data_IF_594708566478
#
_entry.id   IF_594708566478
#
_cell.length_a   1.000
_cell.length_b   1.000
_cell.length_c   1.000
_cell.angle_alpha   90.00
_cell.angle_beta   90.00
_cell.angle_gamma   90.00
#
_symmetry.space_group_name_H-M   'P 1'
#
loop_
_entity.id
_entity.type
_entity.pdbx_description
1 polymer ?
#
# COMPACT_ATOMS: atom_id res chain seq x y z
N UNK A 1 3.14 -4.87 -18.37
CA UNK A 1 4.23 -5.52 -19.10
C UNK A 1 5.27 -4.43 -19.08
N UNK A 2 5.64 -3.47 -19.77
CA UNK A 2 6.83 -2.86 -20.28
C UNK A 2 7.04 -1.88 -19.45
N UNK A 3 6.44 -1.46 -18.26
CA UNK A 3 6.68 -1.18 -17.55
C UNK A 3 7.57 -1.82 -15.96
N UNK A 4 6.99 -2.75 -15.64
CA UNK A 4 7.54 -3.98 -14.84
C UNK A 4 9.16 -4.74 -15.01
N UNK A 5 9.34 -4.72 -16.56
CA UNK A 5 10.44 -4.92 -16.65
C UNK A 5 11.78 -3.80 -16.06
N UNK A 6 11.36 -2.10 -16.38
CA UNK A 6 12.11 -1.42 -16.19
C UNK A 6 12.54 -1.32 -14.56
N UNK A 7 11.38 -1.02 -13.75
CA UNK A 7 11.67 -1.74 -12.49
C UNK A 7 12.59 -3.04 -12.33
N UNK A 8 12.84 -3.84 -12.85
CA UNK A 8 13.52 -4.67 -12.53
C UNK A 8 14.82 -4.36 -12.99
N UNK A 9 15.08 -3.45 -13.99
CA UNK A 9 16.62 -3.29 -14.24
C UNK A 9 16.92 -1.90 -13.40
N UNK A 10 16.33 -1.16 -12.76
CA UNK A 10 16.34 -0.13 -12.20
C UNK A 10 16.92 -0.22 -10.42
N UNK A 11 15.50 -1.23 -10.23
CA UNK A 11 16.28 -2.20 -8.64
C UNK A 11 17.45 -3.22 -9.19
N UNK A 12 18.02 -3.65 -9.65
CA UNK A 12 19.11 -4.57 -9.62
C UNK A 12 19.99 -2.91 -10.02
N UNK A 13 20.09 -2.20 -10.80
CA UNK A 13 21.30 -1.37 -10.50
C UNK A 13 21.35 -0.69 -9.18
N UNK A 14 19.88 -0.43 -8.71
CA UNK A 14 19.95 0.52 -7.40
C UNK A 14 20.20 -0.66 -6.44
N UNK A 15 19.63 -1.91 -6.23
CA UNK A 15 20.64 -2.71 -5.43
C UNK A 15 22.36 -3.14 -5.30
N UNK A 16 22.77 -2.54 -6.24
CA UNK A 16 23.89 -2.99 -6.55
C UNK A 16 24.91 -1.71 -5.97
N UNK A 17 24.01 -0.53 -5.89
CA UNK A 17 24.51 0.92 -5.16
C UNK A 17 24.27 0.54 -3.98
N UNK A 18 25.48 1.02 -2.92
CA UNK A 18 24.59 1.39 -1.53
C UNK A 18 23.70 2.26 -1.05
N UNK A 19 22.18 1.80 -0.81
CA UNK A 19 21.57 3.07 -0.57
C UNK A 19 21.86 4.11 0.42
N UNK A 20 21.96 5.02 -0.22
CA UNK A 20 22.37 6.46 0.27
C UNK A 20 20.99 7.02 0.28
N UNK A 21 20.13 7.21 1.34
CA UNK A 21 18.83 7.50 1.29
C UNK A 21 18.72 8.86 1.30
N UNK A 22 17.80 9.12 -0.03
CA UNK A 22 18.16 10.68 -0.17
C UNK A 22 16.95 11.46 0.60
N UNK A 23 15.89 10.80 1.66
CA UNK A 23 14.73 11.16 2.45
C UNK A 23 15.08 11.74 3.44
N UNK A 24 14.74 12.71 4.51
CA UNK A 24 15.17 13.79 5.27
C UNK A 24 15.29 13.34 6.78
N UNK A 25 16.14 13.69 7.98
CA UNK A 25 15.62 14.67 8.90
C UNK A 25 14.68 14.31 9.61
N UNK A 26 14.66 12.79 10.20
CA UNK A 26 13.76 12.47 11.68
C UNK A 26 14.52 11.06 11.90
N UNK A 27 14.66 11.16 13.29
CA UNK A 27 15.84 9.99 14.19
C UNK A 27 15.75 8.70 13.50
N UNK A 28 16.44 8.87 12.77
CA UNK A 28 17.29 7.48 12.09
C UNK A 28 17.05 6.43 12.58
N UNK A 29 16.26 5.38 12.69
CA UNK A 29 16.42 4.46 13.37
C UNK A 29 18.23 3.21 12.29
N UNK A 30 19.18 3.41 13.17
CA UNK A 30 20.06 2.76 12.40
C UNK A 30 19.96 1.98 11.08
N UNK A 31 19.90 1.90 9.93
CA UNK A 31 19.47 1.09 9.02
C UNK A 31 20.87 0.69 8.70
N UNK A 32 21.03 -0.63 8.91
CA UNK A 32 22.03 -1.56 8.71
C UNK A 32 21.67 -1.48 7.07
N UNK A 33 23.02 -1.55 6.43
CA UNK A 33 22.89 -1.64 4.57
C UNK A 33 22.80 -2.44 4.64
N UNK A 34 21.18 -2.50 3.87
CA UNK A 34 20.58 -3.52 3.33
C UNK A 34 21.25 -4.35 2.55
N UNK A 35 21.42 -5.91 2.98
CA UNK A 35 22.29 -6.81 1.84
C UNK A 35 21.62 -6.94 0.19
N UNK A 36 22.35 -6.63 -0.28
CA UNK A 36 22.20 -7.14 -2.17
C UNK A 36 20.83 -7.84 -1.81
N UNK A 37 20.62 -9.09 -1.40
CA UNK A 37 19.58 -10.54 -0.95
C UNK A 37 18.44 -9.38 -0.73
N UNK A 38 18.37 -8.64 0.42
CA UNK A 38 17.66 -8.45 1.05
C UNK A 38 16.57 -7.41 -0.51
N UNK A 39 17.26 -6.82 -0.91
CA UNK A 39 16.29 -6.02 -2.33
C UNK A 39 15.93 -6.88 -3.37
N UNK A 40 16.46 -7.45 -3.71
CA UNK A 40 16.46 -8.70 -4.67
C UNK A 40 14.81 -9.16 -4.29
N UNK A 41 14.75 -9.41 -2.57
CA UNK A 41 13.60 -10.30 -1.81
C UNK A 41 12.39 -9.12 -1.74
N UNK A 42 12.20 -8.00 -0.97
CA UNK A 42 11.86 -7.24 -1.46
C UNK A 42 11.03 -7.11 -2.91
N UNK A 43 12.13 -6.79 -4.18
CA UNK A 43 11.41 -6.72 -5.28
C UNK A 43 10.88 -8.48 -5.59
N UNK A 44 11.02 -9.42 -5.48
CA UNK A 44 10.22 -10.79 -5.65
C UNK A 44 9.09 -10.74 -5.18
N UNK A 45 9.07 -9.81 -4.10
CA UNK A 45 7.36 -10.07 -2.76
C UNK A 45 6.71 -8.87 -3.85
N UNK A 46 7.34 -7.77 -4.03
CA UNK A 46 6.70 -6.80 -4.56
C UNK A 46 6.15 -7.46 -6.52
N UNK A 47 6.86 -8.71 -6.80
CA UNK A 47 6.08 -9.16 -8.19
C UNK A 47 5.18 -10.21 -7.58
N UNK A 48 5.61 -11.02 -6.70
CA UNK A 48 4.41 -11.87 -6.62
C UNK A 48 2.95 -11.33 -6.01
N UNK A 49 2.94 -10.23 -5.38
CA UNK A 49 1.69 -9.04 -4.81
C UNK A 49 1.34 -8.64 -6.37
N UNK A 50 2.26 -8.29 -7.07
CA UNK A 50 1.32 -7.68 -8.69
C UNK A 50 0.98 -8.93 -9.53
N UNK A 51 1.22 -10.10 -9.08
CA UNK A 51 0.60 -11.29 -10.01
C UNK A 51 1.30 -11.40 -10.90
N UNK A 52 2.78 -10.96 -11.16
CA UNK A 52 4.06 -11.08 -12.18
C UNK A 52 5.10 -11.87 -11.89
N UNK A 53 5.04 -12.75 -10.66
CA UNK A 53 6.10 -13.43 -9.72
C UNK A 53 5.90 -14.83 -10.87
N UNK A 54 6.03 -14.87 -12.11
CA UNK A 54 5.34 -16.66 -12.51
C UNK A 54 6.18 -17.51 -13.60
N UNK A 55 7.69 -17.07 -13.23
CA UNK A 55 8.69 -18.23 -14.01
C UNK A 55 10.33 -17.00 -13.98
N UNK A 56 11.02 -17.85 -13.82
CA UNK A 56 12.51 -17.62 -14.26
C UNK A 56 12.29 -16.59 -15.58
N UNK A 57 12.03 -16.72 -16.71
CA UNK A 57 11.75 -15.93 -17.60
C UNK A 57 11.96 -14.26 -17.43
N UNK A 58 10.66 -13.99 -16.60
CA UNK A 58 9.85 -12.91 -16.17
C UNK A 58 11.86 -12.20 -14.87
N UNK A 59 11.51 -13.25 -13.91
CA UNK A 59 12.69 -12.65 -13.21
C UNK A 59 13.97 -13.53 -12.99
N UNK A 60 15.03 -13.17 -13.56
CA UNK A 60 16.21 -14.09 -13.62
C UNK A 60 16.91 -14.30 -12.62
N UNK A 61 16.72 -13.75 -11.36
CA UNK A 61 17.37 -13.89 -10.29
C UNK A 61 16.25 -14.35 -9.14
N UNK A 62 15.08 -15.24 -9.64
CA UNK A 62 14.37 -15.88 -8.48
C UNK A 62 14.15 -17.05 -9.26
N UNK A 63 14.47 -18.13 -8.59
CA UNK A 63 14.13 -19.87 -8.64
C UNK A 63 12.81 -19.51 -7.82
N UNK A 64 11.50 -20.14 -8.19
CA UNK A 64 11.11 -20.72 -7.46
C UNK A 64 10.33 -22.55 -7.35
N UNK A 65 10.80 -23.14 -6.42
CA UNK A 65 10.83 -24.30 -6.58
C UNK A 65 9.58 -25.08 -6.82
N UNK A 66 9.46 -25.90 -7.03
CA UNK A 66 8.24 -26.53 -7.12
C UNK A 66 7.79 -28.09 -6.07
N UNK A 67 6.91 -27.37 -5.02
CA UNK A 67 5.80 -26.27 -5.44
C UNK A 67 6.71 -24.97 -3.88
N UNK A 68 6.47 -24.05 -4.72
CA UNK A 68 6.53 -22.66 -3.96
C UNK A 68 5.64 -22.48 -2.91
N UNK A 69 5.49 -22.29 -1.90
CA UNK A 69 4.03 -21.74 -1.37
C UNK A 69 4.28 -20.64 -1.42
N UNK A 70 3.23 -19.40 -2.40
CA UNK A 70 3.04 -18.32 -2.99
C UNK A 70 1.25 -18.18 -2.46
N UNK A 71 1.31 -17.31 -0.77
CA UNK A 71 0.15 -17.13 -0.38
C UNK A 71 -0.17 -15.40 -0.04
N UNK A 72 -0.66 -15.11 -1.00
CA UNK A 72 -0.43 -13.35 -1.67
C UNK A 72 -2.38 -13.27 -1.43
N UNK A 73 -2.55 -12.57 0.22
CA UNK A 73 -3.82 -12.45 0.08
C UNK A 73 -4.03 -10.75 -0.33
N UNK A 74 -4.65 -10.58 -1.59
CA UNK A 74 -5.03 -9.35 -2.11
C UNK A 74 -6.15 -8.52 -1.52
N UNK A 75 -7.26 -9.87 -1.13
CA UNK A 75 -8.63 -9.34 -0.82
C UNK A 75 -8.93 -8.34 -2.09
N UNK A 76 -9.72 -7.69 -1.95
CA UNK A 76 -10.28 -6.56 -3.13
C UNK A 76 -9.66 -5.86 -3.13
N UNK A 77 -7.55 -5.51 -3.00
CA UNK A 77 -7.09 -4.58 -2.67
C UNK A 77 -7.40 -3.71 -3.82
N UNK A 78 -7.18 -2.46 -4.10
CA UNK A 78 -7.25 -1.20 -5.19
C UNK A 78 -6.12 -1.73 -6.16
N UNK A 79 -6.45 -1.77 -7.13
CA UNK A 79 -5.08 -2.44 -8.24
C UNK A 79 -4.19 -1.02 -8.29
N UNK A 80 -4.39 -0.24 -7.83
CA UNK A 80 -3.77 1.29 -7.51
C UNK A 80 -3.03 1.36 -6.84
N UNK A 81 -3.06 0.71 -5.30
CA UNK A 81 -2.14 0.72 -4.16
C UNK A 81 -0.72 0.84 -4.44
N UNK A 82 -0.02 2.04 -4.20
CA UNK A 82 1.39 2.13 -4.83
C UNK A 82 2.12 2.15 -3.19
N UNK A 83 3.06 0.92 -3.03
CA UNK A 83 3.80 0.68 -1.89
C UNK A 83 4.97 2.17 -1.50
N UNK A 84 4.16 3.47 -0.18
CA UNK A 84 5.06 4.03 0.09
C UNK A 84 5.80 4.16 1.22
N UNK A 85 5.68 3.09 2.11
CA UNK A 85 6.64 2.47 3.22
C UNK A 85 6.39 1.43 3.27
N UNK A 86 8.04 1.04 3.65
CA UNK A 86 8.09 -0.25 4.20
C UNK A 86 9.17 -0.55 5.67
N UNK A 87 8.78 -1.25 6.75
CA UNK A 87 9.24 -1.16 7.90
C UNK A 87 9.08 -2.51 8.22
N UNK A 88 10.85 -3.26 8.13
CA UNK A 88 11.46 -4.19 8.48
C UNK A 88 11.03 -4.81 10.11
N UNK A 89 10.20 -6.23 10.28
CA UNK A 89 10.00 -6.21 11.59
C UNK A 89 10.71 -7.26 11.81
N UNK A 90 11.91 -8.25 10.76
CA UNK A 90 12.85 -9.26 11.21
C UNK A 90 13.74 -9.67 10.08
N UNK A 91 14.67 -9.88 10.20
CA UNK A 91 15.82 -10.15 8.94
C UNK A 91 16.99 -11.34 9.76
N UNK A 92 16.27 -12.33 9.21
CA UNK A 92 17.14 -13.73 10.12
C UNK A 92 17.17 -14.92 9.27
N UNK A 93 18.62 -15.05 9.58
CA UNK A 93 19.50 -16.75 8.72
C UNK A 93 19.29 -17.58 9.85
N UNK A 94 19.12 -18.75 9.51
CA UNK A 94 19.18 -19.92 9.86
C UNK A 94 20.30 -20.58 10.14
N UNK A 95 20.51 -21.84 10.68
CA UNK A 95 21.72 -22.65 10.13
C UNK A 95 22.12 -22.99 8.97
N UNK A 96 20.91 -23.19 8.47
CA UNK A 96 20.93 -23.46 6.96
C UNK A 96 21.00 -22.70 6.19
N UNK A 97 21.38 -21.63 6.53
CA UNK A 97 21.60 -20.36 5.42
C UNK A 97 20.32 -19.87 5.15
N UNK A 98 18.86 -20.68 5.34
CA UNK A 98 17.60 -19.67 5.34
C UNK A 98 17.50 -18.06 5.49
N UNK A 99 17.26 -17.50 4.73
CA UNK A 99 16.85 -16.10 4.97
C UNK A 99 15.50 -15.92 5.17
N UNK A 100 15.03 -15.06 6.54
CA UNK A 100 13.67 -14.55 6.51
C UNK A 100 13.68 -13.90 6.78
N UNK A 101 12.57 -13.52 6.05
CA UNK A 101 12.55 -11.25 6.17
C UNK A 101 11.23 -11.52 6.20
N UNK A 102 10.90 -10.43 7.07
CA UNK A 102 9.65 -9.57 7.45
C UNK A 102 9.59 -8.29 7.72
N UNK A 103 8.27 -7.87 6.41
CA UNK A 103 8.02 -6.42 6.95
C UNK A 103 6.56 -6.22 7.26
N UNK A 104 6.71 -4.94 7.10
CA UNK A 104 5.04 -4.30 7.22
C UNK A 104 4.81 -3.10 6.15
N UNK A 105 4.70 -3.28 5.02
CA UNK A 105 4.42 -2.42 4.09
C UNK A 105 2.71 -1.70 3.91
N UNK A 106 2.92 -0.16 3.97
CA UNK A 106 1.95 0.92 3.76
C UNK A 106 2.29 1.26 1.96
N UNK A 107 0.78 0.82 1.81
CA UNK A 107 0.76 1.35 0.11
C UNK A 107 -0.25 2.45 0.03
N UNK A 108 -0.68 3.44 -0.53
CA UNK A 108 -1.53 4.59 -0.57
C UNK A 108 -1.86 4.18 -2.04
N UNK A 109 -2.65 5.14 -2.33
CA UNK A 109 -3.86 5.16 -3.47
C UNK A 109 -3.82 6.93 -4.09
N UNK A 110 -3.72 6.87 -5.18
CA UNK A 110 -4.42 8.53 -5.70
C UNK A 110 -5.83 9.21 -4.66
N UNK A 111 -6.59 8.42 -3.78
CA UNK A 111 -7.17 8.91 -3.22
C UNK A 111 -6.76 9.12 -1.37
N UNK A 112 -5.39 8.60 -0.91
CA UNK A 112 -5.22 8.48 0.17
C UNK A 112 -5.70 7.50 1.23
N UNK A 113 -6.31 6.25 0.27
CA UNK A 113 -6.75 4.84 0.75
C UNK A 113 -4.92 4.67 1.59
N UNK A 114 -4.94 3.56 2.58
CA UNK A 114 -4.60 3.26 2.73
C UNK A 114 -4.74 1.89 2.86
N UNK A 115 -3.50 0.80 2.76
CA UNK A 115 -3.20 -0.82 2.96
C UNK A 115 -2.24 -0.71 3.44
N UNK A 116 -2.48 -1.68 4.57
CA UNK A 116 -1.26 -2.18 5.33
C UNK A 116 -1.16 -3.71 4.73
N UNK A 117 -0.14 -4.25 4.62
CA UNK A 117 0.14 -5.54 4.60
C UNK A 117 1.58 -5.82 5.61
N UNK A 118 1.29 -7.57 6.55
CA UNK A 118 2.26 -8.07 6.53
C UNK A 118 2.62 -8.83 5.67
N UNK A 119 4.06 -9.04 5.02
CA UNK A 119 4.97 -9.61 4.00
C UNK A 119 6.03 -10.21 4.62
N UNK A 120 5.82 -11.69 4.48
CA UNK A 120 6.99 -12.18 4.50
C UNK A 120 7.77 -13.13 3.44
N UNK A 121 8.62 -13.14 3.01
CA UNK A 121 9.50 -14.15 2.34
C UNK A 121 10.77 -15.20 2.33
N UNK A 122 10.94 -15.98 2.56
CA UNK A 122 11.90 -17.22 3.08
C UNK A 122 12.55 -17.37 1.78
N UNK A 123 13.63 -17.54 1.76
CA UNK A 123 14.53 -17.75 0.13
C UNK A 123 15.80 -18.15 0.81
N UNK A 124 16.58 -19.18 -0.11
CA UNK A 124 18.00 -19.14 0.17
C UNK A 124 18.80 -18.65 -0.96
N UNK A 125 19.96 -18.02 -0.47
CA UNK A 125 20.84 -17.21 -1.78
C UNK A 125 21.70 -18.35 -2.50
N UNK A 126 22.06 -18.61 -3.52
CA UNK A 126 22.65 -19.39 -4.58
C UNK A 126 23.52 -18.67 -5.71
N UNK A 127 24.56 -18.84 -5.55
CA UNK A 127 25.68 -18.05 -7.20
C UNK A 127 24.90 -19.02 -8.35
N UNK A 128 24.67 -18.03 -9.52
CA UNK A 128 23.84 -18.96 -10.53
C UNK A 128 24.85 -19.53 -11.33
N UNK A 129 24.48 -20.75 -11.89
CA UNK A 129 25.23 -21.54 -12.76
C UNK A 129 25.36 -20.65 -14.35
N UNK A 130 26.47 -21.56 -14.57
CA UNK A 130 26.18 -20.64 -16.22
C UNK A 130 25.34 -20.56 -17.13
N UNK A 131 24.50 -21.62 -17.27
CA UNK A 131 23.47 -21.72 -17.73
C UNK A 131 22.45 -20.06 -17.34
N UNK A 132 22.24 -20.43 -16.39
CA UNK A 132 21.39 -19.11 -15.58
C UNK A 132 21.88 -17.74 -15.85
N UNK A 133 23.16 -17.99 -15.69
CA UNK A 133 24.06 -16.60 -16.42
C UNK A 133 24.15 -16.32 -17.49
N UNK A 134 23.60 -17.38 -18.26
CA UNK A 134 23.96 -17.21 -19.88
C UNK A 134 22.36 -16.58 -20.42
N UNK A 135 21.14 -16.70 -19.32
CA UNK A 135 19.89 -16.32 -19.64
C UNK A 135 19.78 -14.93 -19.10
N UNK A 136 20.16 -14.78 -17.90
CA UNK A 136 20.45 -13.16 -17.50
C UNK A 136 20.71 -12.60 -18.09
N UNK A 137 22.15 -12.67 -18.51
CA UNK A 137 22.61 -11.64 -19.49
C UNK A 137 21.43 -11.49 -20.84
N UNK A 138 21.10 -12.40 -21.22
CA UNK A 138 19.97 -12.29 -22.44
C UNK A 138 19.08 -11.07 -22.21
N UNK A 139 18.56 -11.85 -20.91
CA UNK A 139 17.23 -10.73 -20.51
C UNK A 139 17.53 -9.58 -20.30
N UNK A 140 18.79 -9.34 -19.63
CA UNK A 140 19.47 -8.03 -19.28
C UNK A 140 19.52 -7.35 -20.87
N UNK A 141 19.87 -7.56 -21.23
CA UNK A 141 20.25 -7.04 -23.09
C UNK A 141 19.38 -6.79 -23.50
N UNK A 142 18.01 -7.68 -23.35
CA UNK A 142 16.85 -7.10 -24.31
C UNK A 142 16.13 -6.40 -23.46
N UNK A 143 16.05 -6.08 -21.97
CA UNK A 143 15.91 -5.29 -21.05
C UNK A 143 16.43 -3.68 -21.81
N UNK A 144 17.92 -4.01 -21.84
CA UNK A 144 18.42 -2.68 -21.99
C UNK A 144 17.91 -2.08 -23.58
N UNK A 145 17.96 -3.28 -24.64
CA UNK A 145 17.45 -2.57 -25.59
C UNK A 145 15.88 -2.18 -25.94
N UNK A 146 15.38 -2.84 -24.73
CA UNK A 146 13.63 -1.86 -24.46
C UNK A 146 13.98 -0.93 -24.23
N UNK A 147 14.42 -0.30 -23.18
CA UNK A 147 14.69 0.51 -22.60
C UNK A 147 15.29 1.82 -23.59
N UNK A 148 15.94 1.77 -24.66
CA UNK A 148 16.45 2.54 -25.69
C UNK A 148 14.97 3.05 -26.45
N UNK A 149 14.09 2.10 -26.65
CA UNK A 149 12.99 2.61 -27.48
C UNK A 149 12.04 2.97 -26.44
N UNK A 150 11.91 3.34 -25.09
CA UNK A 150 11.02 3.88 -24.28
C UNK A 150 11.06 5.43 -25.00
N UNK A 151 9.70 6.00 -25.29
CA UNK A 151 9.65 7.26 -25.27
C UNK A 151 9.29 8.41 -24.00
N UNK A 152 9.20 7.98 -23.09
CA UNK A 152 9.03 8.39 -21.67
C UNK A 152 10.52 8.89 -21.38
N UNK A 153 10.66 10.11 -22.07
CA UNK A 153 11.91 11.13 -21.73
C UNK A 153 12.58 10.85 -20.26
N UNK A 154 11.43 11.02 -18.92
CA UNK A 154 11.58 11.31 -18.11
C UNK A 154 12.22 9.76 -17.39
N UNK A 155 11.29 8.83 -17.69
CA UNK A 155 12.26 7.23 -17.88
C UNK A 155 13.91 7.21 -17.97
N UNK A 156 13.90 7.51 -19.06
CA UNK A 156 15.07 7.54 -20.06
C UNK A 156 16.57 8.18 -18.98
N UNK A 157 15.58 9.79 -18.17
CA UNK A 157 16.73 10.38 -17.76
C UNK A 157 16.69 9.21 -16.17
N UNK A 158 16.23 9.21 -15.82
CA UNK A 158 16.47 8.15 -14.33
C UNK A 158 17.07 7.12 -14.76
N UNK A 159 16.75 5.81 -15.77
CA UNK A 159 17.95 4.79 -15.71
C UNK A 159 19.06 5.58 -15.66
N UNK A 160 19.30 6.35 -17.04
CA UNK A 160 20.35 6.83 -17.33
C UNK A 160 21.24 7.16 -16.21
N UNK A 161 20.52 8.01 -15.17
CA UNK A 161 21.76 8.54 -14.02
C UNK A 161 22.10 7.49 -13.40
N UNK A 162 20.68 6.63 -13.07
CA UNK A 162 21.04 4.97 -11.95
C UNK A 162 22.25 4.04 -12.80
N UNK A 163 22.45 4.44 -14.03
CA UNK A 163 23.31 3.28 -15.03
C UNK A 163 24.80 3.72 -14.63
N UNK A 164 25.24 4.85 -14.80
CA UNK A 164 26.06 5.79 -14.34
C UNK A 164 26.64 5.98 -12.95
N UNK A 165 25.82 5.90 -12.07
CA UNK A 165 26.34 5.92 -10.62
C UNK A 165 26.71 4.24 -10.32
N UNK A 166 26.08 3.37 -11.25
CA UNK A 166 26.32 2.08 -10.88
C UNK A 166 27.91 1.97 -11.39
N UNK A 167 27.80 2.07 -12.72
CA UNK A 167 28.98 2.51 -13.67
C UNK A 167 30.12 3.25 -12.49
N UNK A 168 30.12 4.04 -12.15
CA UNK A 168 31.10 4.74 -11.51
C UNK A 168 31.56 4.17 -10.41
N UNK A 169 30.44 3.24 -9.58
CA UNK A 169 30.67 2.13 -8.62
C UNK A 169 31.84 1.07 -8.79
N UNK A 170 31.54 0.58 -10.21
CA UNK A 170 31.85 -0.67 -10.59
C UNK A 170 33.47 0.17 -11.22
N UNK A 171 33.42 0.98 -11.26
CA UNK A 171 35.18 1.92 -12.18
C UNK A 171 34.85 1.61 -13.99
N UNK A 172 33.77 1.81 -14.02
CA UNK A 172 33.45 1.51 -15.56
C UNK A 172 33.46 2.97 -16.00
N UNK A 173 33.72 2.65 -17.34
CA UNK A 173 33.41 4.34 -18.00
C UNK A 173 31.31 5.03 -18.22
N UNK A 174 31.42 5.72 -17.07
CA UNK A 174 29.89 6.05 -16.43
C UNK A 174 29.00 7.09 -17.89
N UNK A 175 28.65 6.24 -18.93
CA UNK A 175 28.29 6.97 -20.31
C UNK A 175 26.78 6.97 -19.71
N UNK A 176 26.44 6.23 -19.00
CA UNK A 176 24.60 6.06 -18.51
C UNK A 176 24.00 4.52 -19.43
N UNK A 177 24.79 3.68 -20.32
CA UNK A 177 24.47 3.02 -21.28
C UNK A 177 24.83 1.95 -20.95
N UNK A 178 23.78 1.07 -20.46
CA UNK A 178 23.72 -0.50 -20.10
C UNK A 178 24.04 -1.37 -21.30
N UNK A 179 25.50 -1.46 -21.74
CA UNK A 179 26.60 -2.09 -22.18
C UNK A 179 27.16 -3.83 -21.67
N UNK A 180 27.74 -4.32 -22.37
CA UNK A 180 28.14 -5.69 -22.32
C UNK A 180 28.92 -5.86 -20.77
N UNK A 181 30.00 -4.47 -21.16
CA UNK A 181 30.74 -4.38 -19.62
C UNK A 181 30.06 -4.19 -18.40
N UNK A 182 28.65 -3.36 -18.73
CA UNK A 182 27.74 -2.76 -17.08
C UNK A 182 26.94 -4.26 -17.07
N UNK A 183 26.58 -4.97 -17.72
CA UNK A 183 26.02 -6.05 -17.64
C UNK A 183 26.79 -7.44 -17.15
N UNK A 184 28.12 -7.26 -17.58
CA UNK A 184 29.13 -8.09 -17.18
C UNK A 184 29.39 -8.13 -15.61
N UNK A 185 29.65 -6.62 -15.06
CA UNK A 185 29.81 -6.39 -13.92
C UNK A 185 28.76 -6.58 -12.51
N UNK A 186 27.36 -5.98 -13.36
CA UNK A 186 25.97 -6.85 -12.45
C UNK A 186 26.00 -8.34 -12.31
N UNK A 187 26.52 -9.16 -13.26
CA UNK A 187 26.65 -10.50 -13.39
C UNK A 187 27.60 -11.16 -12.41
N UNK A 188 28.30 -10.69 -11.84
CA UNK A 188 29.70 -10.75 -10.94
C UNK A 188 29.01 -10.75 -9.35
N UNK A 189 28.09 -9.65 -9.51
CA UNK A 189 27.68 -9.54 -7.50
C UNK A 189 26.08 -10.01 -7.78
N UNK A 190 25.64 -10.74 -8.76
CA UNK A 190 24.15 -11.11 -8.79
C UNK A 190 24.40 -12.62 -8.14
N UNK A 191 23.31 -12.57 -7.53
CA UNK A 191 22.88 -13.61 -6.55
C UNK A 191 21.37 -14.34 -6.89
N UNK A 192 20.95 -15.81 -7.20
CA UNK A 192 19.74 -16.03 -7.31
C UNK A 192 19.18 -16.49 -5.77
N UNK A 193 18.03 -16.07 -5.76
CA UNK A 193 16.94 -16.11 -5.03
C UNK A 193 16.12 -17.60 -5.22
N UNK A 194 16.62 -18.15 -4.49
CA UNK A 194 15.84 -19.84 -3.91
C UNK A 194 14.53 -19.72 -3.33
N UNK A 195 13.22 -19.10 -3.76
CA UNK A 195 12.81 -18.30 -2.87
C UNK A 195 11.33 -19.87 -2.49
N UNK A 196 11.43 -20.00 -1.23
CA UNK A 196 10.67 -20.98 -0.24
C UNK A 196 9.22 -21.06 -0.26
N UNK A 197 9.23 -19.71 0.05
CA UNK A 197 7.96 -18.76 0.85
C UNK A 197 7.73 -17.33 0.39
N UNK A 198 6.73 -16.96 -0.03
CA UNK A 198 6.24 -15.38 -0.25
C UNK A 198 4.76 -15.79 0.27
N UNK A 199 4.29 -15.06 1.68
CA UNK A 199 3.15 -14.44 2.16
C UNK A 199 2.77 -12.69 1.85
N UNK A 200 1.87 -12.53 1.44
CA UNK A 200 1.15 -11.00 2.13
C UNK A 200 -0.24 -11.46 2.44
N UNK A 201 -0.43 -10.72 3.85
CA UNK A 201 -1.22 -10.81 4.61
C UNK A 201 -1.93 -9.28 4.97
N UNK A 202 -3.42 -8.98 4.62
CA UNK A 202 -3.41 -8.10 5.06
C UNK A 202 -3.39 -7.24 6.83
N UNK A 203 -2.79 -6.34 6.72
CA UNK A 203 -2.49 -5.95 8.35
C UNK A 203 -3.81 -4.78 8.32
N UNK A 204 -4.15 -4.63 9.48
CA UNK A 204 -5.39 -3.22 10.40
C UNK A 204 -4.71 -3.08 11.02
N UNK A 205 -5.03 -1.38 10.63
CA UNK A 205 -4.83 -0.18 11.44
C UNK A 205 -5.52 -0.03 12.52
N UNK A 206 -4.36 -0.14 14.15
CA UNK A 206 -5.00 -0.06 15.33
C UNK A 206 -5.62 1.92 14.99
N UNK A 207 -5.10 2.25 14.30
CA UNK A 207 -5.82 3.99 14.11
C UNK A 207 -6.31 4.18 12.81
N UNK A 208 -7.94 4.42 12.71
CA UNK A 208 -8.58 4.29 11.48
C UNK A 208 -8.51 5.89 11.18
N UNK A 209 -8.07 6.14 10.39
CA UNK A 209 -8.62 7.43 9.69
C UNK A 209 -9.99 7.60 8.83
N UNK A 210 -10.77 8.17 8.94
CA UNK A 210 -11.92 8.56 8.40
C UNK A 210 -12.40 10.18 8.24
N UNK A 211 -12.66 10.08 6.78
CA UNK A 211 -13.82 11.46 7.18
C UNK A 211 -15.52 11.51 7.42
N UNK A 212 -15.99 12.54 7.54
CA UNK A 212 -17.79 12.16 7.94
C UNK A 212 -18.10 13.69 6.90
N UNK A 213 -19.25 13.45 6.45
CA UNK A 213 -19.91 14.72 6.04
C UNK A 213 -21.13 13.99 5.86
N UNK A 214 -22.37 15.22 6.66
CA UNK A 214 -23.96 15.31 6.42
C UNK A 214 -23.70 16.21 4.71
N UNK A 215 -24.83 15.88 4.12
CA UNK A 215 -25.41 15.91 2.67
C UNK A 215 -26.80 16.05 2.80
N UNK A 216 -27.66 17.09 2.20
CA UNK A 216 -29.08 16.87 1.88
C UNK A 216 -29.49 15.80 1.12
N UNK A 217 -30.57 14.51 1.79
CA UNK A 217 -30.58 14.19 1.03
C UNK A 217 -31.13 13.99 -0.50
N UNK A 218 -30.48 14.76 -1.26
CA UNK A 218 -30.81 14.43 -2.60
C UNK A 218 -29.55 15.46 -3.57
N UNK A 219 -28.48 15.84 -2.23
CA UNK A 219 -27.35 16.78 -3.26
C UNK A 219 -26.85 16.09 -3.88
N UNK A 220 -26.70 14.61 -3.75
CA UNK A 220 -25.90 13.62 -4.75
C UNK A 220 -26.85 12.05 -5.21
N UNK A 221 -26.25 11.59 -6.48
CA UNK A 221 -27.25 11.00 -6.71
C UNK A 221 -26.73 9.50 -6.11
N UNK A 222 -27.54 8.08 -5.99
CA UNK A 222 -27.10 7.21 -5.40
C UNK A 222 -25.95 6.65 -6.07
N UNK A 223 -25.96 6.64 -7.58
CA UNK A 223 -24.62 6.04 -7.87
C UNK A 223 -23.58 7.08 -7.34
N UNK A 224 -23.59 8.35 -7.35
CA UNK A 224 -22.71 8.56 -6.67
C UNK A 224 -21.96 8.09 -5.13
N UNK A 225 -22.89 8.31 -4.24
CA UNK A 225 -23.02 7.54 -3.51
C UNK A 225 -22.16 5.74 -3.33
N UNK A 226 -23.21 5.44 -3.50
CA UNK A 226 -22.51 3.65 -4.32
C UNK A 226 -21.17 3.57 -4.57
N UNK A 227 -20.83 4.69 -5.47
CA UNK A 227 -19.47 4.52 -6.06
C UNK A 227 -18.27 4.97 -4.99
N UNK A 228 -18.57 5.09 -3.96
CA UNK A 228 -17.79 5.03 -2.74
C UNK A 228 -16.77 6.38 -3.11
N UNK A 229 -15.36 5.61 -2.54
CA UNK A 229 -14.42 6.99 -2.68
C UNK A 229 -14.04 7.76 -3.82
N UNK A 230 -14.71 7.09 -4.45
CA UNK A 230 -14.55 7.84 -6.22
C UNK A 230 -15.42 8.73 -6.53
N UNK A 231 -16.68 8.73 -5.79
CA UNK A 231 -17.55 9.95 -5.14
C UNK A 231 -17.24 11.14 -4.21
N UNK A 232 -15.94 10.50 -2.98
CA UNK A 232 -15.51 11.35 -2.36
C UNK A 232 -15.84 12.76 -2.45
N UNK A 233 -14.92 13.24 -4.05
CA UNK A 233 -14.87 14.79 -4.05
C UNK A 233 -16.20 15.64 -4.07
N UNK A 234 -16.90 14.62 -4.75
CA UNK A 234 -18.34 15.63 -5.19
C UNK A 234 -19.26 15.48 -3.69
N UNK A 235 -19.12 14.60 -2.82
CA UNK A 235 -19.62 14.37 -1.52
C UNK A 235 -19.19 15.70 -0.78
N UNK A 236 -17.77 15.94 -1.00
CA UNK A 236 -17.15 16.70 -0.14
C UNK A 236 -17.43 18.30 -0.78
N UNK A 237 -17.58 18.71 -1.59
CA UNK A 237 -18.15 19.83 -2.90
C UNK A 237 -19.85 19.65 -2.06
N UNK A 238 -20.64 19.24 -1.66
CA UNK A 238 -22.25 19.31 -0.82
C UNK A 238 -21.69 19.08 0.29
N UNK A 239 -20.91 18.97 0.93
CA UNK A 239 -20.86 19.09 2.21
C UNK A 239 -21.96 20.59 3.23
N UNK A 240 -22.49 20.10 3.79
CA UNK A 240 -23.12 21.01 4.49
C UNK A 240 -22.29 21.50 5.57
N UNK A 241 -21.99 22.94 5.62
CA UNK A 241 -21.20 23.49 7.12
C UNK A 241 -22.32 23.47 8.39
N UNK A 242 -21.69 22.70 9.45
CA UNK A 242 -22.13 23.13 10.92
C UNK A 242 -23.66 23.79 10.97
N UNK A 243 -23.17 25.45 10.60
CA UNK A 243 -24.10 26.51 10.59
C UNK A 243 -25.22 26.22 9.41
N UNK A 244 -25.14 26.17 8.41
CA UNK A 244 -25.99 25.46 7.60
C UNK A 244 -27.32 24.22 7.42
N UNK A 245 -26.34 23.24 8.23
CA UNK A 245 -27.01 22.44 8.95
C UNK A 245 -27.97 22.77 9.70
N UNK A 246 -27.58 23.52 10.98
CA UNK A 246 -28.18 23.97 12.10
C UNK A 246 -28.93 24.80 11.51
N UNK A 247 -29.10 25.74 10.53
CA UNK A 247 -30.24 26.60 9.92
C UNK A 247 -31.43 25.79 8.90
N UNK A 248 -31.25 24.71 8.21
CA UNK A 248 -31.69 23.84 7.85
C UNK A 248 -32.23 22.46 8.70
N UNK A 249 -31.87 22.41 9.83
CA UNK A 249 -32.40 21.00 10.54
C UNK A 249 -33.84 21.32 11.24
N UNK A 250 -34.46 21.30 10.69
CA UNK A 250 -35.91 21.21 10.93
C UNK A 250 -36.40 19.93 11.37
N UNK A 251 -37.43 19.62 12.19
CA UNK A 251 -37.93 18.68 12.56
C UNK A 251 -38.79 17.84 11.27
N UNK A 252 -37.78 16.69 11.26
CA UNK A 252 -38.65 15.75 9.94
C UNK A 252 -37.93 15.86 8.72
N UNK A 253 -37.20 17.06 8.71
CA UNK A 253 -36.17 16.66 7.47
C UNK A 253 -35.08 15.94 7.31
N UNK A 254 -34.57 15.01 6.71
CA UNK A 254 -33.92 13.79 6.15
C UNK A 254 -32.24 14.63 5.62
N UNK A 255 -31.85 13.50 5.88
CA UNK A 255 -30.26 14.06 5.72
C UNK A 255 -29.30 12.38 5.31
N UNK A 256 -28.18 12.72 4.30
CA UNK A 256 -27.10 11.63 4.41
C UNK A 256 -26.09 11.70 5.33
N UNK A 257 -25.70 11.01 6.19
CA UNK A 257 -24.57 10.67 6.80
C UNK A 257 -23.09 9.82 5.87
N UNK A 258 -22.33 10.53 5.34
CA UNK A 258 -21.33 9.42 4.96
C UNK A 258 -19.91 9.85 5.46
N UNK A 259 -19.56 8.20 5.70
CA UNK A 259 -18.35 8.00 6.64
C UNK A 259 -17.32 7.28 5.73
N UNK A 260 -16.39 8.11 5.22
CA UNK A 260 -15.29 7.15 4.08
C UNK A 260 -14.18 7.42 4.98
N UNK A 261 -14.08 5.83 4.89
CA UNK A 261 -12.74 5.64 5.69
C UNK A 261 -11.24 5.44 4.88
N UNK A 262 -10.53 5.77 5.48
CA UNK A 262 -9.05 5.75 4.72
C UNK A 262 -8.17 4.69 4.99
N UNK A 263 -8.37 3.65 5.97
CA UNK A 263 -7.45 3.19 6.49
C UNK A 263 -8.72 1.48 6.13
N UNK A 264 -8.22 0.31 5.48
CA UNK A 264 -9.16 -1.03 5.95
C UNK A 264 -9.33 -0.85 6.97
N UNK A 265 -10.89 -1.67 7.87
CA UNK A 265 -11.31 -1.89 9.03
C UNK A 265 -12.00 -3.71 9.02
N UNK A 266 -11.49 -4.09 9.99
CA UNK A 266 -11.41 -5.70 9.92
C UNK A 266 -13.03 -5.98 9.71
N UNK A 267 -13.25 -7.12 9.12
CA UNK A 267 -14.22 -7.57 8.57
C UNK A 267 -15.06 -8.27 9.96
N UNK A 268 -13.80 -8.96 10.86
CA UNK A 268 -14.45 -9.56 12.08
C UNK A 268 -14.93 -8.69 13.13
N UNK A 269 -15.03 -7.50 13.12
CA UNK A 269 -15.70 -6.85 14.23
C UNK A 269 -16.49 -5.71 13.80
N UNK A 270 -17.79 -5.86 14.14
CA UNK A 270 -18.77 -4.97 13.56
C UNK A 270 -19.08 -3.30 13.95
N UNK A 271 -18.75 -2.13 13.02
CA UNK A 271 -18.68 -0.95 13.18
C UNK A 271 -19.58 -0.51 13.61
N UNK A 272 -20.04 0.74 14.51
CA UNK A 272 -21.38 1.65 14.91
C UNK A 272 -20.97 3.24 14.65
N UNK A 273 -22.22 3.95 14.27
CA UNK A 273 -21.75 5.22 14.67
C UNK A 273 -22.62 6.06 15.59
N UNK A 274 -22.36 7.56 15.97
CA UNK A 274 -22.92 8.12 16.44
C UNK A 274 -22.65 9.08 16.56
N UNK A 275 -23.66 10.09 16.32
CA UNK A 275 -23.73 11.77 16.13
C UNK A 275 -23.55 12.42 18.16
N UNK A 276 -23.24 13.32 17.87
CA UNK A 276 -23.34 14.01 19.78
C UNK A 276 -22.98 15.53 19.15
N UNK A 277 -23.05 16.43 20.16
CA UNK A 277 -23.09 17.99 20.36
C UNK A 277 -21.63 17.89 21.18
N UNK A 278 -21.06 16.76 22.02
CA UNK A 278 -20.29 16.74 23.24
C UNK A 278 -19.33 16.41 22.60
N UNK A 279 -17.45 16.42 22.38
CA UNK A 279 -16.34 16.05 21.68
C UNK A 279 -16.27 14.50 22.53
N UNK A 280 -16.28 14.50 23.71
CA UNK A 280 -16.18 13.45 24.27
C UNK A 280 -17.27 12.24 24.90
N UNK A 281 -18.06 12.31 24.43
CA UNK A 281 -19.99 12.45 24.85
C UNK A 281 -19.71 10.93 24.37
N UNK A 282 -20.54 9.78 25.20
CA UNK A 282 -21.22 8.59 24.50
C UNK A 282 -21.97 8.79 23.43
N UNK A 283 -21.80 9.14 22.18
CA UNK A 283 -22.92 9.51 20.65
C UNK A 283 -23.70 8.39 20.95
N UNK A 284 -24.97 8.85 21.13
CA UNK A 284 -26.16 7.60 20.85
C UNK A 284 -26.02 7.33 19.83
N UNK A 285 -25.45 5.78 20.13
CA UNK A 285 -25.21 5.32 18.49
C UNK A 285 -27.06 5.27 17.64
N UNK A 286 -26.89 5.64 16.26
CA UNK A 286 -27.71 5.89 15.45
C UNK A 286 -28.11 4.28 14.15
N UNK A 287 -26.90 3.64 14.29
CA UNK A 287 -26.37 2.48 12.76
C UNK A 287 -26.83 1.21 14.25
N UNK A 288 -27.55 0.41 12.87
CA UNK A 288 -27.29 -1.16 13.40
C UNK A 288 -25.68 -1.31 13.13
N UNK A 289 -25.58 -2.57 13.51
CA UNK A 289 -23.64 -2.60 13.11
C UNK A 289 -23.42 -3.06 11.68
N UNK A 290 -22.85 -2.60 11.02
CA UNK A 290 -22.42 -3.10 9.89
C UNK A 290 -20.84 -3.67 9.98
N UNK A 291 -20.64 -4.76 9.09
CA UNK A 291 -19.58 -5.39 8.79
C UNK A 291 -18.82 -5.07 7.58
N UNK A 292 -17.64 -4.58 6.97
CA UNK A 292 -16.60 -4.56 5.93
C UNK A 292 -17.07 -5.51 5.15
N UNK A 293 -17.25 -5.17 3.84
CA UNK A 293 -17.14 -6.69 3.14
C UNK A 293 -15.42 -7.16 3.03
N UNK A 294 -15.24 -8.69 3.33
CA UNK A 294 -14.16 -9.17 3.23
C UNK A 294 -13.38 -8.36 1.32
N UNK A 295 -12.60 -7.52 1.69
CA UNK A 295 -11.37 -7.24 0.58
C UNK A 295 -11.66 -5.77 0.39
N UNK A 296 -13.16 -5.44 0.30
CA UNK A 296 -13.78 -4.15 -0.18
C UNK A 296 -13.19 -2.59 0.91
N UNK A 297 -13.65 -1.72 0.45
CA UNK A 297 -13.14 -0.32 1.14
C UNK A 297 -14.28 -0.21 1.75
N UNK A 298 -14.66 -0.16 3.28
CA UNK A 298 -15.70 0.39 3.88
C UNK A 298 -16.27 1.46 3.67
N UNK A 299 -17.22 1.96 3.26
CA UNK A 299 -17.92 3.18 3.50
C UNK A 299 -19.70 3.10 4.01
N UNK A 300 -20.04 3.93 5.47
CA UNK A 300 -21.07 4.13 5.70
C UNK A 300 -22.08 5.27 5.05
N UNK A 301 -23.77 5.13 4.71
CA UNK A 301 -24.08 5.97 3.80
C UNK A 301 -25.26 5.68 4.98
N UNK A 302 -25.73 6.41 5.21
CA UNK A 302 -26.82 6.65 6.17
C UNK A 302 -27.90 7.32 5.83
N UNK A 303 -29.42 7.24 6.06
CA UNK A 303 -30.14 8.32 6.27
C UNK A 303 -30.43 8.86 7.88
N UNK A 304 -30.24 10.21 8.03
CA UNK A 304 -30.35 10.99 8.98
C UNK A 304 -31.70 11.65 9.55
N UNK A 305 -32.55 11.73 10.33
CA UNK A 305 -33.68 13.08 10.91
C UNK A 305 -33.36 13.56 11.86
N UNK A 306 -33.24 14.88 12.18
CA UNK A 306 -33.25 15.16 13.94
C UNK A 306 -34.64 15.90 14.10
N UNK A 307 -35.11 15.38 15.10
CA UNK A 307 -35.98 15.30 16.14
C UNK A 307 -36.58 16.58 16.77
N UNK A 308 -35.30 17.79 17.11
CA UNK A 308 -35.35 19.30 17.56
C UNK A 308 -33.96 19.68 16.92
N UNK A 309 -34.37 20.91 16.91
CA UNK A 309 -32.99 21.76 16.01
C UNK A 309 -31.78 21.63 16.93
N UNK A 310 -30.69 21.67 16.51
CA UNK A 310 -29.38 21.54 17.00
C UNK A 310 -29.33 22.80 17.86
N UNK A 311 -29.12 22.97 18.87
CA UNK A 311 -28.96 23.89 19.63
C UNK A 311 -27.26 24.17 20.22
N UNK A 312 -26.53 23.21 19.90
CA UNK A 312 -25.30 23.57 19.88
C UNK A 312 -24.18 24.36 18.92
N UNK A 313 -23.04 24.62 19.20
CA UNK A 313 -22.23 25.19 18.77
C UNK A 313 -21.27 24.17 17.85
N UNK A 314 -21.32 22.89 18.00
CA UNK A 314 -20.36 22.08 17.50
C UNK A 314 -21.28 20.65 17.53
N UNK A 315 -20.95 19.67 16.14
CA UNK A 315 -21.53 18.41 15.96
C UNK A 315 -20.38 17.45 15.35
N UNK A 316 -20.24 16.86 16.22
CA UNK A 316 -19.26 15.18 16.32
C UNK A 316 -19.94 13.73 15.86
N UNK A 317 -19.24 13.36 14.58
CA UNK A 317 -19.28 11.80 14.68
C UNK A 317 -18.65 11.06 14.79
N UNK A 318 -18.24 10.27 15.88
CA UNK A 318 -17.92 8.94 16.44
C UNK A 318 -18.07 8.20 15.80
N UNK A 319 -16.97 6.85 15.39
CA UNK A 319 -17.25 6.00 15.09
C UNK A 319 -16.44 4.94 16.24
N UNK A 320 -17.23 3.62 16.40
CA UNK A 320 -17.01 2.74 17.32
C UNK A 320 -17.10 1.33 16.61
N UNK A 321 -16.06 0.65 17.12
CA UNK A 321 -15.75 -0.58 16.95
C UNK A 321 -15.81 -1.74 18.20
N UNK A 322 -16.93 -3.08 17.69
CA UNK A 322 -16.99 -3.40 18.70
C UNK A 322 -15.74 -4.65 19.00
N UNK A 323 -15.37 -4.80 20.15
CA UNK A 323 -14.75 -5.44 20.55
C UNK A 323 -15.03 -7.23 20.72
N UNK A 324 -14.36 -8.38 20.03
CA UNK A 324 -14.51 -9.49 20.26
C UNK A 324 -14.50 -10.08 21.65
N UNK A 325 -14.29 -8.96 22.60
CA UNK A 325 -13.68 -9.52 23.70
C UNK A 325 -15.28 -9.98 24.60
N UNK A 326 -15.63 -10.55 25.25
CA UNK A 326 -16.67 -11.61 26.35
C UNK A 326 -17.70 -10.15 27.04
N UNK A 327 -17.07 -9.27 27.22
CA UNK A 327 -17.80 -7.63 27.43
C UNK A 327 -17.68 -7.27 26.02
N UNK A 328 -18.86 -7.03 25.04
CA UNK A 328 -18.95 -6.28 24.45
C UNK A 328 -19.25 -4.84 24.81
N UNK A 329 -17.35 -4.02 24.71
CA UNK A 329 -17.41 -2.76 25.18
C UNK A 329 -17.66 -2.11 23.54
N UNK A 330 -17.90 -0.87 23.59
CA UNK A 330 -17.63 -0.02 21.94
C UNK A 330 -16.39 0.89 22.70
N UNK A 331 -15.66 0.50 21.62
CA UNK A 331 -14.16 1.32 22.21
C UNK A 331 -14.13 2.45 20.32
N UNK A 332 -14.34 3.66 20.76
CA UNK A 332 -14.21 4.91 20.00
C UNK A 332 -13.14 4.37 19.09
N UNK A 333 -13.42 4.72 18.00
CA UNK A 333 -12.11 4.58 17.00
C UNK A 333 -11.37 5.83 16.43
N UNK A 334 -12.18 6.42 16.54
CA UNK A 334 -12.11 8.15 16.36
C UNK A 334 -13.07 9.36 16.32
N UNK A 335 -13.51 10.31 16.41
CA UNK A 335 -14.15 11.65 16.91
C UNK A 335 -13.77 12.05 15.67
N UNK A 336 -14.73 13.37 14.81
CA UNK A 336 -14.57 14.20 13.64
C UNK A 336 -15.55 14.76 14.11
N UNK A 337 -14.92 16.64 14.20
CA UNK A 337 -15.68 17.43 14.22
C UNK A 337 -16.63 17.61 12.64
N UNK A 338 -17.89 18.20 12.53
CA UNK A 338 -18.76 18.37 10.91
C UNK A 338 -17.68 19.70 10.85
N UNK A 339 -17.26 19.78 9.87
CA UNK A 339 -16.62 21.49 9.16
C UNK A 339 -17.28 22.42 8.94
#
# INVERSE_FOLDING_TARGET
>A
MKRIFYLSLCLLLSSCVAVKNPFTQQEEPQVSVLEKSNVSAIHALLQARNGTLDSFDSSPYVRLPDPAMIVVDHGDEPSNLAVEKVKFTANQIDENGTHTFEMISLATDPFGRRGLSNEKIVYNVSTPTDQEKAAIKKSMSDSAKALRRVKDKELQRITKAIAKDFQTDQGLDADGIVGNQTIGAIMQDMTILDIKEISSQIAYSKEIEFEAFIIEENAVSADVLSSGIEGLAEVRAKALSFETLKASAVAGKSYIVCIYFFDRITPANPYKWGITDISKGFARIKSEPFYAKPGGWPIIIEKVSFNKPLESEKLFITVFSESNNMLKWLQAIGTKEIP
#
